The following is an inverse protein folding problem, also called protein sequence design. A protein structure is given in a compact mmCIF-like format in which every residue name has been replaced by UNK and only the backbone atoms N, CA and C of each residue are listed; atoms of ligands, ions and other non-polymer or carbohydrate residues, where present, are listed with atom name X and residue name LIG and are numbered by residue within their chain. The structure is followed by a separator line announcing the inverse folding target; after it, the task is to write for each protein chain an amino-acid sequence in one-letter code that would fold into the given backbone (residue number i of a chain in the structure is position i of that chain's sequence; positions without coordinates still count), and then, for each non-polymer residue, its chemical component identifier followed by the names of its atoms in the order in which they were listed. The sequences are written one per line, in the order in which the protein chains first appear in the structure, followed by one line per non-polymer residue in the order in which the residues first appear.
data_IF_820093463449
#
_entry.id   IF_820093463449
#
_cell.length_a   1.000
_cell.length_b   1.000
_cell.length_c   1.000
_cell.angle_alpha   90.00
_cell.angle_beta   90.00
_cell.angle_gamma   90.00
#
_symmetry.space_group_name_H-M   'P 1'
#
loop_
_entity.id
_entity.type
_entity.pdbx_description
1 polymer ?
#
# COMPACT_ATOMS: atom_id res chain seq x y z
N UNK A 1 -19.35 -41.45 35.28
CA UNK A 1 -19.23 -40.06 35.10
C UNK A 1 -18.01 -39.61 35.30
N UNK A 2 -17.24 -40.41 35.26
CA UNK A 2 -15.65 -40.04 35.11
C UNK A 2 -15.58 -39.81 33.47
N UNK A 3 -15.76 -40.90 32.44
CA UNK A 3 -15.39 -40.86 31.38
C UNK A 3 -16.47 -39.57 30.51
N UNK A 4 -17.36 -38.69 31.32
CA UNK A 4 -18.29 -37.89 30.39
C UNK A 4 -17.51 -36.81 30.75
N UNK A 5 -16.77 -36.33 32.08
CA UNK A 5 -15.80 -35.19 32.17
C UNK A 5 -15.20 -35.04 31.32
N UNK A 6 -14.55 -36.32 31.20
CA UNK A 6 -13.23 -36.35 30.25
C UNK A 6 -13.36 -36.01 28.42
N UNK A 7 -14.30 -36.53 28.11
CA UNK A 7 -15.19 -36.40 26.94
C UNK A 7 -15.34 -34.75 26.63
N UNK A 8 -16.12 -33.32 27.88
CA UNK A 8 -16.40 -32.28 27.82
C UNK A 8 -15.67 -31.67 27.88
N UNK A 9 -14.07 -32.18 28.67
CA UNK A 9 -12.71 -31.16 28.51
C UNK A 9 -12.16 -31.28 27.68
N UNK A 10 -12.22 -32.59 26.40
CA UNK A 10 -11.49 -32.08 25.11
C UNK A 10 -12.38 -32.03 24.12
N UNK A 11 -13.81 -31.64 24.37
CA UNK A 11 -14.54 -30.72 23.74
C UNK A 11 -14.51 -29.93 23.64
N UNK A 12 -14.25 -29.34 25.01
CA UNK A 12 -14.03 -27.59 25.51
C UNK A 12 -12.44 -26.83 24.83
N UNK A 13 -11.62 -28.15 25.23
CA UNK A 13 -10.43 -27.98 24.20
C UNK A 13 -9.74 -27.09 22.60
N UNK A 14 -10.78 -28.50 22.25
CA UNK A 14 -10.94 -28.06 20.93
C UNK A 14 -11.60 -27.37 20.05
N UNK A 15 -12.85 -26.81 20.84
CA UNK A 15 -13.38 -25.36 20.28
C UNK A 15 -12.72 -24.08 20.88
N UNK A 16 -11.66 -23.95 21.63
CA UNK A 16 -10.90 -23.35 21.92
C UNK A 16 -9.52 -23.06 20.89
N UNK A 17 -9.59 -23.85 19.69
CA UNK A 17 -8.19 -23.74 18.74
C UNK A 17 -8.86 -23.31 17.83
N UNK A 18 -10.15 -22.97 17.80
CA UNK A 18 -10.72 -22.89 16.27
C UNK A 18 -10.95 -21.22 16.20
N UNK A 19 -10.98 -19.99 16.83
CA UNK A 19 -11.02 -18.85 16.48
C UNK A 19 -9.77 -18.72 16.20
N UNK A 20 -9.28 -18.46 15.21
CA UNK A 20 -8.15 -17.77 14.19
C UNK A 20 -9.03 -16.57 13.69
N UNK A 21 -8.84 -15.39 14.88
CA UNK A 21 -9.38 -14.30 13.91
C UNK A 21 -8.19 -14.26 12.96
N UNK A 22 -8.81 -13.86 11.45
CA UNK A 22 -8.22 -13.59 10.42
C UNK A 22 -7.70 -12.42 10.79
N UNK A 23 -7.01 -11.71 10.98
CA UNK A 23 -6.32 -9.91 10.85
C UNK A 23 -6.32 -9.85 9.80
N UNK A 24 -7.21 -8.72 9.53
CA UNK A 24 -7.52 -8.40 8.59
C UNK A 24 -6.77 -6.99 8.14
N UNK A 25 -5.79 -7.52 7.38
CA UNK A 25 -4.88 -5.87 7.19
C UNK A 25 -5.39 -5.12 6.17
N UNK A 26 -5.58 -3.39 6.92
CA UNK A 26 -5.95 -2.36 6.48
C UNK A 26 -5.21 -2.36 5.35
N UNK A 27 -5.13 -1.49 4.01
CA UNK A 27 -3.90 -0.74 3.39
C UNK A 27 -4.38 0.13 2.90
N UNK A 28 -3.68 1.66 3.22
CA UNK A 28 -3.28 3.12 2.44
C UNK A 28 -2.62 2.59 1.28
N UNK A 29 -3.74 2.80 -0.01
CA UNK A 29 -2.81 2.33 -0.99
C UNK A 29 -2.85 4.05 -2.09
N UNK A 30 -2.26 3.51 -3.08
CA UNK A 30 -1.48 4.86 -4.00
C UNK A 30 -2.05 3.76 -5.43
N UNK A 31 -2.81 4.23 -5.93
CA UNK A 31 -2.86 2.87 -7.83
C UNK A 31 -3.02 3.93 -8.68
N UNK A 32 -1.70 4.00 -9.15
CA UNK A 32 -1.39 4.44 -10.43
C UNK A 32 -2.36 3.50 -11.83
N UNK A 33 -3.13 4.45 -12.94
CA UNK A 33 -3.73 3.48 -14.04
C UNK A 33 -2.56 3.09 -15.11
N UNK A 34 -1.54 3.30 -14.26
CA UNK A 34 -0.41 2.59 -15.60
C UNK A 34 1.18 3.28 -14.49
N UNK A 35 1.43 1.93 -14.28
CA UNK A 35 3.33 1.90 -13.83
C UNK A 35 3.79 1.89 -14.26
N UNK A 36 3.69 1.49 -15.65
CA UNK A 36 5.17 1.80 -16.92
C UNK A 36 4.90 2.71 -18.18
N UNK A 37 4.64 3.71 -18.24
CA UNK A 37 3.95 4.98 -19.03
C UNK A 37 4.81 4.58 -20.74
N UNK A 38 5.03 4.22 -21.27
CA UNK A 38 5.61 4.08 -23.01
C UNK A 38 5.53 5.30 -23.62
N UNK A 39 5.77 5.46 -24.77
CA UNK A 39 6.08 6.46 -25.49
C UNK A 39 4.74 6.45 -26.59
N UNK A 40 3.70 5.29 -26.12
CA UNK A 40 2.52 4.91 -27.30
C UNK A 40 1.66 5.36 -26.31
N UNK A 41 1.79 5.23 -25.12
CA UNK A 41 0.77 5.84 -23.85
C UNK A 41 0.45 6.85 -23.54
N UNK A 42 -0.94 6.70 -22.77
CA UNK A 42 -0.97 8.30 -22.18
C UNK A 42 -0.40 9.02 -21.27
N UNK A 43 0.51 10.21 -21.96
CA UNK A 43 1.10 10.43 -20.85
C UNK A 43 0.48 11.63 -19.94
N UNK A 44 -0.37 11.12 -19.27
CA UNK A 44 -1.49 11.48 -18.29
C UNK A 44 -1.58 10.33 -17.71
N UNK A 45 -1.41 9.88 -16.51
CA UNK A 45 -2.21 8.83 -15.73
C UNK A 45 -2.76 9.21 -14.81
N UNK A 46 -3.81 8.73 -14.46
CA UNK A 46 -5.04 8.87 -13.15
C UNK A 46 -4.10 8.17 -11.83
N UNK A 47 -4.12 8.78 -10.38
CA UNK A 47 -3.70 8.24 -9.55
C UNK A 47 -4.54 8.00 -8.36
N UNK A 48 -5.00 7.09 -7.81
CA UNK A 48 -6.35 6.82 -6.93
C UNK A 48 -5.37 6.61 -5.86
N UNK A 49 -6.05 6.99 -4.65
CA UNK A 49 -5.59 6.79 -3.05
C UNK A 49 -6.90 6.54 -2.57
N UNK A 50 -6.84 5.03 -1.83
CA UNK A 50 -7.73 4.55 -0.83
C UNK A 50 -7.22 4.18 -0.46
N UNK A 51 -8.57 3.09 1.02
CA UNK A 51 -8.33 2.88 2.22
C UNK A 51 -9.38 1.44 2.17
N UNK A 52 -8.74 0.44 2.06
CA UNK A 52 -9.12 -0.92 2.38
C UNK A 52 -8.59 -2.03 2.56
N UNK A 53 -9.84 -3.46 2.28
CA UNK A 53 -9.02 -4.47 2.36
C UNK A 53 -8.91 -5.05 1.01
N UNK A 54 -7.83 -5.09 0.23
CA UNK A 54 -7.46 -5.14 -1.55
C UNK A 54 -8.21 -6.30 -1.90
N UNK A 55 -7.66 -7.41 -1.42
CA UNK A 55 -8.46 -8.88 -1.97
C UNK A 55 -9.79 -9.00 -1.49
N UNK A 56 -10.13 -8.96 -0.39
CA UNK A 56 -11.83 -8.70 0.09
C UNK A 56 -12.70 -8.04 -0.50
N UNK A 57 -11.68 -6.77 -1.23
CA UNK A 57 -12.85 -5.59 -1.41
C UNK A 57 -13.52 -4.82 -0.56
N UNK A 58 -13.32 -4.44 0.50
CA UNK A 58 -14.27 -4.14 1.48
C UNK A 58 -13.09 -2.73 1.86
N UNK A 59 -13.82 -1.77 1.66
CA UNK A 59 -13.61 -0.04 1.69
C UNK A 59 -13.95 0.37 2.61
N UNK A 60 -13.06 1.35 3.22
CA UNK A 60 -13.30 2.06 4.68
C UNK A 60 -12.61 3.60 3.51
N UNK A 61 -12.98 4.69 4.30
CA UNK A 61 -12.88 6.35 4.09
C UNK A 61 -12.06 6.83 4.26
N UNK A 62 -10.66 7.42 3.50
CA UNK A 62 -9.70 7.61 3.46
C UNK A 62 -10.00 8.88 3.76
N UNK A 63 -9.79 9.75 4.68
CA UNK A 63 -9.47 11.10 5.17
C UNK A 63 -8.81 11.97 4.54
N UNK A 64 -9.01 13.01 4.07
CA UNK A 64 -7.86 13.85 3.28
C UNK A 64 -6.24 13.51 3.50
N UNK A 65 -5.32 13.48 3.09
CA UNK A 65 -4.46 13.08 3.60
C UNK A 65 -3.68 14.11 3.81
N UNK A 66 -2.73 14.28 4.84
CA UNK A 66 -1.63 15.27 5.30
C UNK A 66 -0.36 15.39 4.10
N UNK A 67 0.04 14.92 3.34
CA UNK A 67 0.79 14.83 2.14
C UNK A 67 0.39 13.74 1.40
N UNK A 68 0.45 14.59 -0.25
CA UNK A 68 0.69 14.37 -1.38
C UNK A 68 1.48 14.39 -2.33
N UNK A 69 2.64 13.85 -2.73
CA UNK A 69 3.97 14.23 -2.91
C UNK A 69 4.00 13.81 -4.32
N UNK A 70 4.77 14.08 -5.16
CA UNK A 70 5.90 13.21 -6.34
C UNK A 70 6.89 13.60 -5.98
N UNK A 71 8.25 13.01 -6.38
CA UNK A 71 9.80 13.07 -6.62
C UNK A 71 9.72 12.03 -7.44
N UNK A 72 10.86 13.09 -8.14
CA UNK A 72 11.31 12.79 -9.89
C UNK A 72 12.42 13.85 -10.03
N UNK A 73 13.48 13.21 -10.10
CA UNK A 73 14.68 13.57 -10.62
C UNK A 73 15.10 14.68 -9.49
N UNK A 74 14.95 13.88 -8.28
CA UNK A 74 15.60 14.92 -6.87
C UNK A 74 14.73 16.00 -6.34
N UNK A 75 13.72 16.18 -7.46
CA UNK A 75 12.71 17.05 -7.27
C UNK A 75 11.42 16.74 -6.45
N UNK A 76 10.97 17.34 -5.32
CA UNK A 76 10.19 17.02 -4.74
C UNK A 76 8.75 18.12 -4.72
N UNK A 77 7.42 17.46 -5.50
CA UNK A 77 6.46 18.14 -5.50
C UNK A 77 5.05 18.19 -5.41
N UNK A 78 5.18 19.05 -4.42
CA UNK A 78 3.39 18.71 -3.38
C UNK A 78 2.27 18.88 -4.52
N UNK A 79 1.51 18.02 -4.47
CA UNK A 79 0.16 17.38 -5.13
C UNK A 79 -1.18 17.66 -4.20
N UNK A 80 -1.46 17.63 -3.05
CA UNK A 80 -2.02 17.74 -2.12
C UNK A 80 -3.48 18.53 -2.70
N UNK A 81 -3.11 20.01 -2.90
CA UNK A 81 -4.27 20.60 -3.90
C UNK A 81 -4.58 19.84 -4.61
N UNK A 82 -4.45 18.85 -5.47
CA UNK A 82 -4.55 18.13 -7.01
C UNK A 82 -5.17 17.52 -6.77
N UNK A 83 -5.71 16.71 -5.47
CA UNK A 83 -6.24 15.68 -5.14
C UNK A 83 -8.24 16.13 -5.35
N UNK A 84 -9.04 15.17 -5.69
CA UNK A 84 -10.32 15.44 -6.13
C UNK A 84 -11.07 14.47 -5.03
N UNK A 85 -11.73 14.66 -4.81
CA UNK A 85 -13.13 13.66 -3.96
C UNK A 85 -13.69 12.77 -4.76
N UNK A 86 -13.27 11.20 -4.67
CA UNK A 86 -13.68 10.09 -5.45
C UNK A 86 -14.32 9.14 -4.57
N UNK A 87 -15.24 8.05 -5.51
CA UNK A 87 -15.43 6.87 -4.31
C UNK A 87 -14.97 5.56 -4.78
N UNK A 88 -14.18 4.86 -3.87
CA UNK A 88 -14.54 3.70 -4.26
C UNK A 88 -14.31 2.65 -3.13
N UNK A 89 -15.20 1.56 -4.11
CA UNK A 89 -15.67 0.79 -2.83
C UNK A 89 -16.84 1.18 -2.27
N UNK A 90 -17.52 1.72 -2.78
CA UNK A 90 -18.75 2.90 -2.04
C UNK A 90 -17.94 3.97 -0.38
N UNK A 91 -16.68 4.14 -0.70
CA UNK A 91 -15.85 4.68 0.04
C UNK A 91 -15.19 5.82 -0.46
N UNK A 92 -15.06 7.15 0.70
CA UNK A 92 -14.89 8.04 0.22
C UNK A 92 -12.79 7.93 -0.07
N UNK A 93 -12.63 8.40 -0.86
CA UNK A 93 -10.92 8.23 -1.59
C UNK A 93 -11.18 9.80 -1.98
N UNK A 94 -9.30 10.05 -3.00
CA UNK A 94 -9.42 10.67 -3.77
C UNK A 94 -8.29 10.43 -4.87
N UNK A 95 -8.56 11.35 -5.79
CA UNK A 95 -7.85 11.20 -7.22
C UNK A 95 -7.19 12.64 -7.83
N UNK A 96 -5.88 12.03 -8.35
CA UNK A 96 -4.98 13.30 -8.88
C UNK A 96 -4.46 12.68 -10.41
N UNK A 97 -5.08 13.42 -11.41
CA UNK A 97 -4.50 13.71 -12.49
C UNK A 97 -2.89 14.04 -13.06
N UNK A 98 -1.33 13.50 -13.22
CA UNK A 98 -0.82 14.01 -13.42
C UNK A 98 -0.07 13.86 -14.77
N UNK A 99 0.94 14.56 -15.54
CA UNK A 99 0.79 14.51 -16.65
C UNK A 99 2.67 13.84 -16.47
N UNK A 100 2.92 13.00 -17.41
CA UNK A 100 4.30 12.54 -17.24
C UNK A 100 4.62 13.17 -18.48
N UNK A 101 5.86 14.47 -18.17
CA UNK A 101 6.59 15.18 -19.45
C UNK A 101 7.74 14.51 -19.87
N UNK A 102 8.91 13.98 -18.84
CA UNK A 102 10.14 13.42 -19.09
C UNK A 102 10.39 12.02 -19.07
N UNK A 103 11.08 11.18 -19.53
CA UNK A 103 12.00 10.05 -18.94
C UNK A 103 12.31 10.13 -17.61
N UNK A 104 12.19 8.51 -17.26
CA UNK A 104 12.54 8.93 -15.62
C UNK A 104 11.92 8.10 -14.63
N UNK A 105 11.96 8.24 -13.43
CA UNK A 105 11.05 7.11 -12.36
C UNK A 105 10.71 8.36 -11.63
N UNK A 106 9.12 8.13 -11.58
CA UNK A 106 8.49 8.79 -10.40
C UNK A 106 8.02 8.15 -9.01
N UNK A 107 7.71 8.78 -7.73
CA UNK A 107 7.74 8.10 -6.98
C UNK A 107 6.51 9.04 -6.03
N UNK A 108 5.42 8.38 -6.01
CA UNK A 108 4.39 8.82 -5.84
C UNK A 108 4.44 8.44 -4.20
N UNK A 109 4.23 9.24 -2.81
CA UNK A 109 4.11 9.34 -1.93
C UNK A 109 3.23 9.98 -1.33
N UNK A 110 2.19 9.06 -0.48
CA UNK A 110 0.93 9.93 0.75
C UNK A 110 1.53 9.25 1.90
N UNK A 111 1.54 10.58 2.57
CA UNK A 111 0.69 10.50 4.24
C UNK A 111 -0.35 10.36 4.83
N UNK A 112 -1.33 9.75 4.81
CA UNK A 112 -2.36 9.63 5.55
C UNK A 112 -2.67 10.30 7.00
N UNK A 113 -3.75 10.83 7.04
CA UNK A 113 -3.82 10.47 8.84
C UNK A 113 -4.18 9.61 9.46
N UNK A 114 -3.52 9.76 10.39
CA UNK A 114 -3.55 8.25 11.68
C UNK A 114 -4.60 7.76 11.67
N UNK A 115 -5.13 6.47 11.30
CA UNK A 115 -5.79 5.63 11.19
C UNK A 115 -6.10 5.10 12.96
N UNK A 116 -7.17 4.92 13.75
CA UNK A 116 -7.50 4.39 14.90
C UNK A 116 -7.43 2.83 14.51
N UNK A 117 -6.98 2.07 14.80
CA UNK A 117 -7.03 0.46 14.87
C UNK A 117 -7.84 -0.18 16.37
N UNK A 118 -9.33 -0.09 16.27
CA UNK A 118 -9.93 -0.97 17.27
C UNK A 118 -8.68 -2.20 18.18
N UNK A 119 -8.67 -3.06 17.16
CA UNK A 119 -8.30 -4.50 17.30
C UNK A 119 -6.86 -4.55 18.16
N UNK A 120 -6.24 -3.71 18.23
CA UNK A 120 -4.46 -3.30 18.33
C UNK A 120 -4.75 -2.59 19.40
N UNK A 121 -5.72 -1.49 19.69
CA UNK A 121 -6.11 -0.40 20.75
C UNK A 121 -4.77 0.48 20.12
N UNK A 122 -4.57 1.14 18.97
CA UNK A 122 -2.93 1.79 18.99
C UNK A 122 -3.63 2.69 17.56
N UNK A 123 -3.20 3.87 16.65
CA UNK A 123 -3.18 4.99 16.05
C UNK A 123 -2.22 4.04 14.88
N UNK A 124 -2.62 3.69 13.49
CA UNK A 124 -1.48 3.41 12.66
C UNK A 124 -1.62 4.58 11.54
N UNK A 125 -0.23 4.62 11.12
CA UNK A 125 -0.11 5.64 10.28
C UNK A 125 0.23 4.61 8.32
N UNK A 126 -0.53 4.83 7.77
CA UNK A 126 0.12 3.78 6.53
C UNK A 126 0.91 4.62 5.46
N UNK A 127 1.73 4.74 5.81
CA UNK A 127 2.70 5.49 4.99
C UNK A 127 3.18 4.75 3.22
N UNK A 128 2.39 5.18 2.40
CA UNK A 128 2.91 4.56 1.41
C UNK A 128 3.32 5.04 -0.15
N UNK A 129 3.70 4.36 -0.66
CA UNK A 129 5.12 4.59 -1.76
C UNK A 129 4.55 3.89 -3.04
N UNK A 130 4.32 4.35 -4.10
CA UNK A 130 4.30 3.91 -5.51
C UNK A 130 5.09 4.48 -6.63
N UNK A 131 6.22 3.41 -7.83
CA UNK A 131 6.99 3.80 -8.18
C UNK A 131 5.77 3.41 -10.05
N UNK A 132 6.23 4.38 -10.76
CA UNK A 132 6.16 4.59 -11.69
C UNK A 132 7.14 5.04 -12.71
N UNK A 133 7.68 3.76 -13.62
CA UNK A 133 8.53 4.09 -14.65
C UNK A 133 7.67 5.05 -16.27
N UNK A 134 8.51 5.91 -16.52
CA UNK A 134 8.47 6.30 -17.97
C UNK A 134 9.31 6.21 -19.23
N UNK A 135 8.95 5.85 -19.83
CA UNK A 135 9.16 6.35 -21.29
C UNK A 135 10.98 5.36 -21.32
N UNK A 136 11.13 4.26 -21.12
CA UNK A 136 12.22 3.21 -20.95
C UNK A 136 13.28 3.50 -20.00
N UNK A 137 13.10 4.62 -19.15
CA UNK A 137 13.92 4.79 -18.21
C UNK A 137 14.10 3.62 -16.73
N UNK A 138 15.10 3.15 -16.22
CA UNK A 138 14.58 2.66 -15.59
C UNK A 138 15.78 2.48 -13.97
N UNK A 139 16.36 3.72 -13.59
CA UNK A 139 17.14 4.06 -13.12
C UNK A 139 16.85 4.95 -12.03
N UNK A 140 17.09 4.71 -10.37
CA UNK A 140 16.67 5.26 -9.48
C UNK A 140 14.99 4.81 -8.73
N UNK A 141 14.91 3.82 -9.29
CA UNK A 141 13.22 3.40 -8.39
C UNK A 141 13.61 2.85 -7.37
N UNK A 142 15.20 2.28 -6.45
CA UNK A 142 15.60 2.20 -5.51
C UNK A 142 16.20 3.30 -4.66
N UNK A 143 15.85 4.82 -5.20
CA UNK A 143 16.77 5.30 -4.57
C UNK A 143 15.24 5.41 -3.44
N UNK A 144 15.61 6.00 -2.20
CA UNK A 144 14.96 6.11 -0.33
C UNK A 144 14.38 7.94 -0.64
N UNK A 145 13.29 7.93 -0.44
CA UNK A 145 12.62 9.59 -0.72
C UNK A 145 12.71 10.01 0.64
N UNK A 146 13.02 9.56 1.64
CA UNK A 146 13.80 9.55 3.43
C UNK A 146 12.11 9.98 4.13
N UNK A 147 11.17 9.13 3.85
CA UNK A 147 9.79 9.12 4.74
C UNK A 147 10.26 8.22 6.03
N UNK A 148 8.82 8.56 7.01
CA UNK A 148 9.86 7.98 8.29
C UNK A 148 9.73 6.26 8.37
N UNK A 149 8.70 5.65 7.74
CA UNK A 149 8.62 4.22 7.29
C UNK A 149 8.44 3.95 5.98
N UNK A 150 9.64 3.42 5.64
CA UNK A 150 10.11 3.01 4.06
C UNK A 150 10.48 1.51 3.46
N UNK A 151 9.65 1.38 2.50
CA UNK A 151 10.14 0.06 2.03
C UNK A 151 11.05 0.32 0.82
N UNK A 152 12.32 0.62 0.57
CA UNK A 152 13.30 0.35 -0.11
C UNK A 152 12.87 -1.04 -0.79
N UNK A 153 12.65 -1.13 -2.53
CA UNK A 153 13.41 -1.95 -2.85
C UNK A 153 15.00 -2.54 -3.62
N UNK A 154 14.55 -3.72 -3.42
CA UNK A 154 15.97 -3.92 -4.01
C UNK A 154 15.99 -5.22 -5.36
N UNK A 155 14.21 -4.97 -6.01
CA UNK A 155 14.54 -4.99 -7.06
C UNK A 155 13.34 -4.35 -7.84
N UNK A 156 12.92 -4.40 -8.90
CA UNK A 156 12.18 -3.57 -9.86
C UNK A 156 10.62 -3.30 -9.14
N UNK A 157 10.23 -2.68 -8.50
CA UNK A 157 9.13 -2.71 -8.57
C UNK A 157 7.88 -2.47 -9.40
N UNK A 158 7.60 -2.69 -10.45
CA UNK A 158 7.42 -2.29 -11.50
C UNK A 158 7.43 -3.28 -12.23
N UNK A 159 6.34 -3.17 -13.98
CA UNK A 159 6.59 -4.63 -14.72
C UNK A 159 7.14 -5.69 -14.45
N UNK A 160 5.97 -6.48 -13.37
CA UNK A 160 6.55 -7.80 -12.40
C UNK A 160 5.41 -8.46 -13.14
N UNK A 161 6.10 -10.00 -13.48
CA UNK A 161 4.22 -10.78 -13.87
C UNK A 161 5.05 -11.88 -12.75
N UNK A 162 3.71 -12.54 -12.97
CA UNK A 162 3.10 -13.58 -12.35
C UNK A 162 4.32 -14.38 -11.88
N UNK A 163 4.75 -14.85 -10.60
CA UNK A 163 6.04 -15.78 -10.35
C UNK A 163 7.38 -14.94 -10.56
N UNK A 164 7.59 -13.29 -10.66
CA UNK A 164 8.65 -12.64 -10.26
C UNK A 164 8.52 -12.36 -8.43
N UNK A 165 9.56 -11.87 -8.18
CA UNK A 165 10.48 -12.21 -6.70
C UNK A 165 10.48 -10.61 -6.57
N UNK A 166 9.27 -10.34 -5.66
CA UNK A 166 9.56 -8.41 -5.17
C UNK A 166 10.94 -8.68 -4.01
N UNK A 167 11.79 -7.78 -3.50
CA UNK A 167 12.80 -8.28 -2.23
C UNK A 167 12.74 -5.71 -2.14
N UNK A 168 13.07 -5.92 -0.98
CA UNK A 168 13.32 -4.71 -0.38
C UNK A 168 13.51 -4.92 1.56
N UNK A 169 14.09 -3.82 1.78
CA UNK A 169 14.41 -3.63 2.85
C UNK A 169 13.70 -2.46 3.52
N UNK A 170 13.00 -3.01 5.08
CA UNK A 170 11.98 -2.11 5.56
C UNK A 170 13.04 -0.97 6.20
N UNK A 171 12.78 0.31 6.50
CA UNK A 171 13.69 1.47 7.13
C UNK A 171 12.74 2.49 8.28
N UNK A 172 13.27 1.99 8.90
CA UNK A 172 12.49 3.39 10.39
C UNK A 172 12.99 4.40 10.49
N UNK A 173 12.91 5.95 10.21
CA UNK A 173 14.00 6.86 10.32
C UNK A 173 15.02 7.12 9.31
N UNK A 174 15.24 6.33 8.05
CA UNK A 174 16.46 5.76 7.31
C UNK A 174 17.51 4.72 7.71
N UNK A 175 16.91 4.15 8.57
CA UNK A 175 17.56 2.99 9.63
C UNK A 175 16.93 1.72 9.54
N UNK A 176 17.88 0.47 9.01
CA UNK A 176 16.94 -0.78 9.05
C UNK A 176 16.36 -1.27 9.92
N UNK A 177 15.53 -1.98 10.16
CA UNK A 177 14.22 -2.85 10.46
C UNK A 177 14.48 -4.36 11.03
N UNK A 178 15.05 -4.97 11.53
CA UNK A 178 15.88 -6.25 10.84
C UNK A 178 14.41 -6.77 11.57
N UNK A 179 13.88 -8.43 10.99
CA UNK A 179 12.69 -8.76 11.45
C UNK A 179 11.34 -8.50 11.51
N UNK A 180 11.49 -6.91 10.56
CA UNK A 180 10.00 -5.90 10.69
C UNK A 180 8.97 -7.14 9.72
N UNK A 181 7.59 -7.43 10.49
CA UNK A 181 6.73 -7.82 10.02
C UNK A 181 5.91 -7.04 8.36
N UNK A 182 6.12 -8.23 7.76
CA UNK A 182 5.59 -7.56 6.22
C UNK A 182 4.05 -8.69 5.52
N UNK A 183 2.95 -7.80 5.39
CA UNK A 183 2.32 -8.62 4.70
C UNK A 183 2.14 -8.60 3.57
N UNK A 184 1.47 -9.43 2.49
CA UNK A 184 1.49 -9.05 1.23
C UNK A 184 0.19 -9.82 0.53
N UNK A 185 -0.59 -8.53 0.12
CA UNK A 185 -1.74 -8.66 -0.50
C UNK A 185 -1.82 -8.29 -2.00
N UNK A 186 -2.85 -9.18 -2.26
CA UNK A 186 -3.27 -8.90 -3.61
C UNK A 186 -4.39 -7.88 -4.03
N UNK A 187 -4.24 -7.13 -4.75
CA UNK A 187 -4.64 -5.96 -5.37
C UNK A 187 -5.84 -6.39 -5.91
N UNK A 188 -7.27 -7.13 -5.49
CA UNK A 188 -8.28 -7.76 -6.23
C UNK A 188 -9.39 -6.54 -7.04
N UNK A 189 -8.66 -6.20 -8.08
CA UNK A 189 -9.34 -5.43 -9.16
C UNK A 189 -10.44 -5.55 -9.85
N UNK A 190 -10.55 -6.98 -10.22
CA UNK A 190 -11.39 -7.42 -11.29
C UNK A 190 -12.50 -8.50 -11.01
N UNK A 191 -12.86 -8.32 -9.55
CA UNK A 191 -13.93 -9.08 -8.69
C UNK A 191 -15.37 -8.85 -9.28
#
# INVERSE_FOLDING_TARGET
MKQIKLLLINFGLLVMITTTTTALAHFGMVIPSDSMVSQDDSRKISIKLSFSHPFERVGMDLVKPDAWQVIHAAKKIDLLKKLQPIRVLEHQAWQTEYPIKRPGIYQFYMKPKPYWEPAEDCFIIHHTKTVVAAFGEDEGWDEEIGIETEIVPLSKPFGLYAGNIFQGIVKLNGKVVPFAEVEVEYYNENK
#
